data_IF_664090696652
#
_entry.id   IF_664090696652
#
_cell.length_a   1.000
_cell.length_b   1.000
_cell.length_c   1.000
_cell.angle_alpha   90.00
_cell.angle_beta   90.00
_cell.angle_gamma   90.00
#
_symmetry.space_group_name_H-M   'P 1'
#
loop_
_entity.id
_entity.type
_entity.pdbx_description
1 polymer ?
#
# COMPACT_ATOMS: atom_id res chain seq x y z
N UNK A 1 1.09 12.70 -18.15
CA UNK A 1 0.94 12.91 -16.89
C UNK A 1 2.38 13.71 -17.22
N UNK A 2 2.66 14.64 -15.95
CA UNK A 2 3.99 14.66 -15.85
C UNK A 2 4.96 13.91 -14.95
N UNK A 3 6.33 13.74 -15.75
CA UNK A 3 7.00 12.50 -15.28
C UNK A 3 7.71 12.88 -13.80
N UNK A 4 7.80 14.22 -13.39
CA UNK A 4 8.73 15.10 -12.23
C UNK A 4 7.44 14.52 -11.43
N UNK A 5 6.34 14.78 -11.54
CA UNK A 5 5.12 14.86 -10.57
C UNK A 5 4.84 13.16 -10.19
N UNK A 6 4.91 12.11 -11.02
CA UNK A 6 5.03 11.16 -11.32
C UNK A 6 5.86 10.55 -10.13
N UNK A 7 7.13 10.48 -10.30
CA UNK A 7 8.22 9.57 -9.90
C UNK A 7 8.61 10.30 -8.68
N UNK A 8 7.99 11.76 -8.20
CA UNK A 8 8.02 12.11 -6.67
C UNK A 8 6.93 11.90 -5.80
N UNK A 9 5.85 11.66 -6.53
CA UNK A 9 4.40 11.51 -6.06
C UNK A 9 4.67 9.63 -5.21
N UNK A 10 5.35 9.33 -6.50
CA UNK A 10 5.74 7.39 -6.37
C UNK A 10 6.52 7.10 -5.10
N UNK A 11 7.77 8.06 -5.30
CA UNK A 11 8.49 7.82 -4.49
C UNK A 11 8.06 8.00 -3.02
N UNK A 12 7.66 9.09 -2.65
CA UNK A 12 6.92 9.55 -1.50
C UNK A 12 5.77 8.51 -1.29
N UNK A 13 4.90 7.76 -2.13
CA UNK A 13 4.12 7.11 -1.21
C UNK A 13 4.76 5.61 -1.06
N UNK A 14 6.30 5.21 -2.00
CA UNK A 14 5.98 4.32 -1.75
C UNK A 14 7.16 4.24 -0.08
N UNK A 15 7.98 5.32 0.02
CA UNK A 15 8.58 5.38 1.74
C UNK A 15 7.05 5.34 2.58
N UNK A 16 6.24 5.85 2.59
CA UNK A 16 5.17 5.88 3.27
C UNK A 16 4.92 4.55 3.42
N UNK A 17 4.58 3.36 2.65
CA UNK A 17 3.98 2.53 2.54
C UNK A 17 4.69 1.51 3.09
N UNK A 18 6.00 1.75 3.27
CA UNK A 18 7.23 1.04 3.92
C UNK A 18 7.40 1.08 5.51
N UNK A 19 6.82 2.66 5.54
CA UNK A 19 6.89 2.69 7.25
C UNK A 19 5.38 2.73 7.98
N UNK A 20 4.39 2.53 7.28
CA UNK A 20 3.06 2.13 7.43
C UNK A 20 3.73 0.26 7.41
N UNK A 21 3.75 -0.38 5.97
CA UNK A 21 4.30 -1.83 6.76
C UNK A 21 5.11 -1.98 8.08
N UNK A 22 6.29 -1.03 8.06
CA UNK A 22 7.22 -1.85 9.51
C UNK A 22 6.40 -1.63 10.52
N UNK A 23 5.35 -0.18 10.96
CA UNK A 23 4.19 -0.24 11.76
C UNK A 23 3.23 -1.25 12.37
N UNK A 24 2.69 -1.70 10.77
CA UNK A 24 1.44 -2.90 11.15
C UNK A 24 2.28 -3.91 11.05
N UNK A 25 3.15 -4.33 10.70
CA UNK A 25 3.33 -5.81 10.47
C UNK A 25 4.85 -6.08 11.40
N UNK A 26 4.92 -5.27 11.89
CA UNK A 26 6.50 -5.73 12.27
C UNK A 26 6.39 -5.25 13.73
N UNK A 27 5.48 -4.45 13.90
CA UNK A 27 4.90 -3.56 15.38
C UNK A 27 3.33 -4.19 15.90
N UNK A 28 2.77 -3.58 15.43
CA UNK A 28 1.31 -3.31 15.96
C UNK A 28 0.92 -5.07 15.84
N UNK A 29 0.89 -5.67 14.93
CA UNK A 29 0.50 -7.34 14.44
C UNK A 29 1.51 -7.84 14.53
N UNK A 30 2.46 -7.92 14.99
CA UNK A 30 4.13 -8.82 14.79
C UNK A 30 3.56 -9.86 15.12
N UNK A 31 3.14 -10.80 15.94
CA UNK A 31 2.30 -11.81 16.88
C UNK A 31 0.96 -12.38 15.56
N UNK A 32 0.95 -11.51 14.62
CA UNK A 32 -0.71 -12.20 14.25
C UNK A 32 -0.34 -12.31 12.59
N UNK A 33 0.68 -11.48 11.93
CA UNK A 33 1.27 -12.16 10.91
C UNK A 33 2.79 -12.97 10.61
N UNK A 34 3.13 -14.04 9.62
CA UNK A 34 4.30 -14.85 9.67
C UNK A 34 5.13 -13.18 9.86
N UNK A 35 6.34 -13.56 9.79
CA UNK A 35 7.41 -12.88 10.26
C UNK A 35 8.72 -12.92 9.19
N UNK A 36 9.38 -12.51 8.65
CA UNK A 36 10.45 -12.84 7.69
C UNK A 36 11.46 -13.42 8.08
N UNK A 37 11.94 -14.45 7.83
CA UNK A 37 13.18 -15.03 8.00
C UNK A 37 14.32 -14.54 7.87
N UNK A 38 15.14 -14.35 9.31
CA UNK A 38 16.48 -13.99 9.29
C UNK A 38 17.53 -14.52 8.02
N UNK A 39 18.14 -13.72 7.16
CA UNK A 39 19.14 -14.29 6.12
C UNK A 39 18.34 -14.76 4.79
N UNK A 40 17.59 -14.11 4.74
CA UNK A 40 16.26 -14.25 3.22
C UNK A 40 16.87 -13.12 2.75
N UNK A 41 16.27 -12.86 1.07
CA UNK A 41 16.05 -11.32 0.88
C UNK A 41 14.85 -10.54 1.09
N UNK A 42 13.80 -11.33 2.14
CA UNK A 42 12.33 -11.09 2.43
C UNK A 42 12.50 -9.09 2.17
N UNK A 43 13.52 -8.35 2.80
CA UNK A 43 12.97 -7.35 3.53
C UNK A 43 13.61 -6.56 2.35
N UNK A 44 14.36 -6.82 1.12
CA UNK A 44 14.50 -5.97 -0.17
C UNK A 44 13.14 -6.37 -0.92
N UNK A 45 12.79 -7.71 -0.71
CA UNK A 45 11.23 -7.68 -2.01
C UNK A 45 10.23 -6.95 -1.15
N UNK A 46 9.98 -6.82 0.37
CA UNK A 46 9.16 -6.05 1.20
C UNK A 46 9.43 -4.41 0.45
N UNK A 47 10.58 -4.47 0.50
CA UNK A 47 11.36 -2.58 -0.75
C UNK A 47 10.59 -2.75 -1.63
N UNK A 48 10.58 -3.34 -2.29
CA UNK A 48 10.19 -3.55 -3.79
C UNK A 48 8.92 -3.27 -3.91
N UNK A 49 8.26 -4.09 -3.30
CA UNK A 49 6.70 -3.79 -3.16
C UNK A 49 6.31 -3.04 -2.79
N UNK A 50 6.60 -2.47 -1.55
CA UNK A 50 6.21 -0.88 -1.53
C UNK A 50 6.58 0.30 -2.17
N UNK A 51 7.60 0.04 -3.22
CA UNK A 51 7.92 1.26 -4.15
C UNK A 51 6.91 1.00 -5.42
N UNK A 52 6.98 -0.14 -5.37
CA UNK A 52 5.49 -0.67 -6.73
C UNK A 52 4.07 -0.50 -6.78
N UNK A 53 4.01 -0.50 -4.81
CA UNK A 53 2.36 0.02 -4.81
C UNK A 53 2.44 1.71 -4.65
N UNK A 54 3.49 2.40 -4.57
CA UNK A 54 3.89 3.92 -4.36
C UNK A 54 3.43 4.49 -5.70
N UNK A 55 4.17 3.77 -6.64
CA UNK A 55 4.58 3.94 -8.43
C UNK A 55 2.99 4.18 -8.67
N UNK A 56 2.39 2.71 -8.56
CA UNK A 56 0.94 2.32 -9.24
C UNK A 56 -0.33 3.18 -8.60
N UNK A 57 0.13 3.52 -7.16
CA UNK A 57 -1.14 4.91 -7.01
C UNK A 57 -0.84 6.42 -7.68
N UNK A 58 0.42 6.43 -7.92
CA UNK A 58 1.62 7.43 -8.61
C UNK A 58 0.20 7.84 -9.90
N UNK A 59 1.01 6.42 -10.54
CA UNK A 59 0.20 6.33 -12.00
C UNK A 59 -1.00 6.22 -12.61
N UNK A 60 -1.99 6.06 -11.45
CA UNK A 60 -3.39 5.75 -11.35
C UNK A 60 -3.49 7.37 -11.15
N UNK A 61 -3.36 7.77 -10.08
CA UNK A 61 -3.43 9.36 -9.78
C UNK A 61 -3.07 10.40 -10.67
N UNK A 62 -1.82 10.58 -11.26
CA UNK A 62 -1.48 11.35 -12.17
C UNK A 62 -1.67 11.23 -13.72
N UNK A 63 -2.43 9.36 -14.15
CA UNK A 63 -2.41 9.76 -15.57
C UNK A 63 -3.96 8.73 -16.11
N UNK A 64 -4.74 8.71 -14.94
CA UNK A 64 -6.18 8.08 -14.99
C UNK A 64 -7.21 9.00 -14.56
N UNK A 65 -6.51 9.08 -13.19
CA UNK A 65 -7.97 10.27 -12.08
C UNK A 65 -8.01 11.71 -12.15
N UNK A 66 -6.44 12.00 -12.26
CA UNK A 66 -5.98 13.74 -12.07
C UNK A 66 -6.17 13.96 -11.02
N UNK A 67 -6.00 13.16 -9.87
CA UNK A 67 -5.98 13.45 -8.40
C UNK A 67 -5.11 14.44 -8.22
N UNK A 68 -5.22 15.10 -7.19
CA UNK A 68 -4.15 16.06 -6.55
C UNK A 68 -4.27 16.64 -5.47
N UNK A 69 -5.48 16.35 -4.52
CA UNK A 69 -5.72 16.69 -3.08
C UNK A 69 -5.58 15.32 -1.85
N UNK A 70 -5.18 15.49 -1.41
CA UNK A 70 -5.11 15.04 -0.04
C UNK A 70 -6.42 14.09 0.29
N UNK A 71 -7.72 14.62 0.51
CA UNK A 71 -8.98 14.28 0.65
C UNK A 71 -9.25 13.26 -0.76
N UNK A 72 -8.85 13.93 -1.43
CA UNK A 72 -9.21 13.24 -3.11
C UNK A 72 -8.38 11.44 -2.84
N UNK A 73 -7.59 11.58 -2.93
CA UNK A 73 -5.98 10.61 -2.72
C UNK A 73 -6.41 9.45 -1.61
N UNK A 74 -6.70 10.19 0.14
CA UNK A 74 -7.17 9.14 0.78
C UNK A 74 -8.54 8.55 -0.06
N UNK A 75 -9.60 9.07 0.02
CA UNK A 75 -10.75 8.18 -0.72
C UNK A 75 -10.71 7.19 -1.93
N UNK A 76 -9.88 7.61 -2.83
CA UNK A 76 -9.31 6.97 -3.95
C UNK A 76 -8.32 5.78 -3.70
N UNK A 77 -7.47 5.45 -2.70
CA UNK A 77 -6.60 4.95 -1.75
C UNK A 77 -7.15 3.99 -0.88
N UNK A 78 -8.15 4.10 -0.27
CA UNK A 78 -9.10 3.24 0.37
C UNK A 78 -9.71 2.67 -0.32
N UNK A 79 -10.45 3.08 -1.50
CA UNK A 79 -10.78 1.70 -2.59
C UNK A 79 -10.17 0.94 -3.33
N UNK A 80 -8.69 1.61 -3.55
CA UNK A 80 -7.80 0.81 -3.93
C UNK A 80 -7.62 -0.51 -2.91
N UNK A 81 -7.39 -0.06 -1.69
CA UNK A 81 -6.93 -1.14 -0.51
C UNK A 81 -8.03 -2.04 -0.55
N UNK A 82 -8.82 -1.24 -0.40
CA UNK A 82 -10.67 -2.72 -0.35
C UNK A 82 -10.33 -3.75 -1.28
N UNK A 83 -10.26 -3.11 -2.91
CA UNK A 83 -10.04 -3.72 -3.85
C UNK A 83 -8.66 -5.01 -4.23
N UNK A 84 -8.06 -4.13 -3.77
CA UNK A 84 -6.30 -4.72 -4.20
C UNK A 84 -6.19 -6.09 -2.69
N UNK A 85 -6.61 -5.17 -1.09
CA UNK A 85 -6.73 -6.45 -0.08
C UNK A 85 -7.78 -7.71 -0.41
N UNK A 86 -8.67 -7.26 -1.04
CA UNK A 86 -10.22 -8.46 -1.41
C UNK A 86 -9.09 -9.46 -2.38
N UNK A 87 -8.57 -8.92 -3.47
CA UNK A 87 -7.95 -9.60 -4.43
C UNK A 87 -6.78 -10.78 -3.51
N UNK A 88 -5.98 -10.29 -3.22
CA UNK A 88 -4.96 -10.52 -2.01
C UNK A 88 -5.53 -11.96 -1.40
N UNK A 89 -6.20 -11.34 -0.44
CA UNK A 89 -6.85 -12.30 0.34
C UNK A 89 -7.41 -13.72 0.17
N UNK A 90 -8.09 -13.38 -1.28
CA UNK A 90 -9.17 -14.40 -1.47
C UNK A 90 -8.18 -15.69 -2.25
N UNK A 91 -7.20 -14.89 -2.94
CA UNK A 91 -6.25 -15.70 -3.51
C UNK A 91 -5.29 -16.90 -2.66
N UNK A 92 -5.11 -15.55 -1.34
CA UNK A 92 -4.23 -16.52 -0.17
C UNK A 92 -5.25 -17.82 0.52
N UNK A 93 -6.65 -17.13 0.74
CA UNK A 93 -7.24 -18.36 1.38
C UNK A 93 -7.32 -19.81 0.60
N UNK A 94 -7.67 -19.50 -0.87
CA UNK A 94 -7.41 -20.46 -1.70
C UNK A 94 -6.36 -21.53 -1.58
N UNK A 95 -5.27 -20.77 -1.03
CA UNK A 95 -4.22 -22.05 -1.06
C UNK A 95 -3.45 -22.11 0.16
N UNK A 96 -4.27 -21.87 1.70
CA UNK A 96 -4.10 -21.83 2.96
C UNK A 96 -4.99 -23.67 2.97
N UNK A 97 -4.05 -24.57 3.65
CA UNK A 97 -4.70 -25.49 4.38
C UNK A 97 -5.92 -25.21 5.54
N UNK A 98 -5.51 -24.64 6.07
CA UNK A 98 -6.59 -23.90 7.30
C UNK A 98 -6.76 -22.57 7.21
N UNK A 99 -8.20 -21.90 6.84
CA UNK A 99 -8.55 -20.89 6.88
C UNK A 99 -8.56 -19.56 8.08
N UNK A 100 -7.47 -19.30 8.47
CA UNK A 100 -7.86 -17.69 9.51
C UNK A 100 -8.14 -17.01 9.05
N UNK A 101 -9.42 -16.81 9.79
CA UNK A 101 -10.36 -15.24 9.10
C UNK A 101 -10.12 -14.61 9.68
N UNK A 102 -9.54 -14.73 11.16
CA UNK A 102 -9.24 -13.49 11.50
C UNK A 102 -8.22 -12.62 10.90
N UNK A 103 -7.05 -13.34 11.19
CA UNK A 103 -6.08 -12.84 10.85
C UNK A 103 -6.27 -11.77 9.25
N UNK A 104 -7.22 -12.82 8.29
CA UNK A 104 -7.55 -11.93 6.90
C UNK A 104 -8.60 -10.73 7.08
N UNK A 105 -9.13 -10.55 8.24
CA UNK A 105 -9.63 -9.37 8.47
C UNK A 105 -8.85 -8.07 9.16
N UNK A 106 -7.95 -8.59 9.87
CA UNK A 106 -6.89 -7.61 10.22
C UNK A 106 -6.06 -6.96 8.44
N UNK A 107 -5.83 -8.42 7.92
CA UNK A 107 -5.06 -7.95 6.47
C UNK A 107 -5.96 -7.38 5.43
N UNK A 108 -6.94 -7.14 5.28
CA UNK A 108 -7.88 -5.86 5.04
C UNK A 108 -8.24 -4.62 5.15
N UNK A 109 -8.25 -4.91 6.84
CA UNK A 109 -8.56 -3.56 7.41
C UNK A 109 -7.11 -2.77 7.14
N UNK A 110 -6.11 -3.36 7.34
CA UNK A 110 -4.90 -2.47 7.26
C UNK A 110 -4.17 -2.68 5.74
N UNK A 111 -4.52 -3.43 4.81
CA UNK A 111 -4.55 -2.43 3.37
C UNK A 111 -5.66 -1.79 3.16
N UNK A 112 -6.51 -1.76 3.53
CA UNK A 112 -7.34 -0.28 3.45
C UNK A 112 -6.86 1.30 3.83
N UNK A 113 -6.37 0.79 5.58
CA UNK A 113 -6.01 2.01 6.07
C UNK A 113 -4.51 2.54 4.99
N UNK A 114 -3.99 1.61 5.37
CA UNK A 114 -2.73 2.02 4.61
C UNK A 114 -2.81 2.72 2.98
N UNK A 115 -3.25 1.90 2.29
CA UNK A 115 -3.56 2.39 0.93
C UNK A 115 -4.26 3.69 0.80
N UNK A 116 -4.76 4.29 2.08
CA UNK A 116 -5.77 5.76 2.19
C UNK A 116 -4.50 6.68 2.62
N UNK A 117 -3.66 6.47 3.28
CA UNK A 117 -2.53 7.08 4.11
C UNK A 117 -1.74 7.21 2.42
N UNK A 118 -1.29 5.99 2.01
CA UNK A 118 -0.25 5.87 1.11
C UNK A 118 -1.01 7.41 -0.20
N UNK A 119 -2.08 6.76 -0.50
CA UNK A 119 -2.64 7.68 -1.46
C UNK A 119 -3.38 9.09 -1.11
N UNK A 120 -3.26 9.34 0.11
CA UNK A 120 -3.40 10.92 1.01
C UNK A 120 -2.08 11.84 0.72
N UNK A 121 -0.92 10.81 1.22
CA UNK A 121 0.13 11.63 0.77
C UNK A 121 0.71 11.79 -0.86
N UNK A 122 0.15 10.41 -1.63
CA UNK A 122 0.56 11.14 -3.22
C UNK A 122 -0.23 11.80 -3.86
N UNK A 123 -1.29 12.14 -3.39
CA UNK A 123 -2.62 12.77 -3.82
C UNK A 123 -1.87 14.19 -3.40
N UNK A 124 -1.49 14.81 -2.06
CA UNK A 124 -0.88 15.46 -1.60
C UNK A 124 0.46 16.42 -2.37
N UNK A 125 0.80 15.27 -2.70
CA UNK A 125 2.47 15.40 -3.39
C UNK A 125 2.41 15.78 -4.95
N UNK A 126 1.46 15.21 -5.15
CA UNK A 126 1.06 15.47 -6.80
C UNK A 126 0.43 16.85 -7.42
N UNK A 127 -0.57 17.56 -5.77
CA UNK A 127 -1.00 18.67 -6.03
C UNK A 127 0.19 19.82 -6.33
N UNK A 128 1.22 19.31 -5.22
CA UNK A 128 1.99 20.50 -4.87
C UNK A 128 3.34 20.54 -6.13
N UNK A 129 3.71 19.62 -6.61
CA UNK A 129 4.53 19.41 -7.76
C UNK A 129 4.00 19.35 -8.79
N UNK A 130 2.35 20.09 -9.26
CA UNK A 130 2.14 19.80 -10.62
C UNK A 130 2.57 20.53 -11.13
#
# INVERSE_FOLDING_TARGET
MKTKTFIIAGLAGGVVDWLLGWLFYGIIFAETFPQPQEGTNALIFITFGCFSFGFFISYIFNQWAQISTLSSGAKAGAVIGLFMGLITIFFNMANDVEVDYQRYGIELLVSIIMAAVVGAVVGLVSGKVK
#
